data_IF_818588051304
#
_entry.id   IF_818588051304
#
_cell.length_a   1.000
_cell.length_b   1.000
_cell.length_c   1.000
_cell.angle_alpha   90.00
_cell.angle_beta   90.00
_cell.angle_gamma   90.00
#
_symmetry.space_group_name_H-M   'P 1'
#
loop_
_entity.id
_entity.type
_entity.pdbx_description
1 polymer ?
#
# COMPACT_ATOMS: atom_id res chain seq x y z
N UNK A 1 -26.20 -26.15 25.52
CA UNK A 1 -25.65 -25.07 25.49
C UNK A 1 -25.05 -24.95 24.34
N UNK A 2 -25.51 -24.07 23.36
CA UNK A 2 -25.17 -23.92 21.46
C UNK A 2 -23.34 -23.46 21.38
N UNK A 3 -22.99 -23.88 21.61
CA UNK A 3 -21.82 -23.01 21.08
C UNK A 3 -21.63 -22.11 19.37
N UNK A 4 -21.70 -20.99 19.78
CA UNK A 4 -21.30 -20.14 18.50
C UNK A 4 -19.89 -20.58 17.75
N UNK A 5 -20.37 -21.33 16.54
CA UNK A 5 -18.75 -21.23 16.00
C UNK A 5 -18.50 -19.97 15.79
N UNK A 6 -17.11 -20.00 15.35
CA UNK A 6 -16.31 -18.76 15.58
C UNK A 6 -16.64 -17.73 14.50
N UNK A 7 -17.32 -16.56 14.81
CA UNK A 7 -17.63 -15.24 13.81
C UNK A 7 -16.21 -15.02 13.02
N UNK A 8 -16.62 -15.15 11.79
CA UNK A 8 -15.18 -14.39 11.11
C UNK A 8 -15.40 -13.06 11.31
N UNK A 9 -14.33 -12.55 12.55
CA UNK A 9 -14.03 -11.13 12.87
C UNK A 9 -14.31 -10.39 11.02
N UNK A 10 -14.75 -9.64 11.19
CA UNK A 10 -14.73 -8.79 9.37
C UNK A 10 -13.41 -7.93 9.90
N UNK A 11 -12.29 -8.26 8.89
CA UNK A 11 -11.46 -7.90 8.86
C UNK A 11 -11.71 -6.34 7.88
N UNK A 12 -12.08 -5.22 8.15
CA UNK A 12 -12.49 -4.34 7.21
C UNK A 12 -11.05 -3.65 6.94
N UNK A 13 -10.55 -4.07 5.62
CA UNK A 13 -9.14 -3.39 4.95
C UNK A 13 -9.53 -1.70 4.73
N UNK A 14 -9.43 -1.26 5.29
CA UNK A 14 -9.38 0.49 4.65
C UNK A 14 -8.56 0.60 3.49
N UNK A 15 -8.99 0.60 2.47
CA UNK A 15 -7.99 1.16 1.08
C UNK A 15 -8.06 2.72 0.69
N UNK A 16 -6.78 3.33 1.12
CA UNK A 16 -6.52 4.78 0.96
C UNK A 16 -5.66 4.88 -0.15
N UNK A 17 -5.67 5.49 -1.19
CA UNK A 17 -4.71 6.00 -2.62
C UNK A 17 -4.28 7.46 -2.17
N UNK A 18 -2.99 7.53 -2.45
CA UNK A 18 -2.28 8.66 -2.64
C UNK A 18 -1.48 8.83 -4.16
N UNK A 19 -1.54 10.40 -4.70
CA UNK A 19 -1.06 10.59 -5.94
C UNK A 19 0.19 11.22 -5.79
N UNK A 20 1.30 11.53 -6.40
CA UNK A 20 2.07 11.98 -6.45
C UNK A 20 2.47 12.54 -8.10
N UNK A 21 2.32 13.76 -8.05
CA UNK A 21 2.61 14.07 -9.51
C UNK A 21 4.22 14.00 -10.13
N UNK A 22 4.53 13.11 -10.97
CA UNK A 22 5.67 12.59 -11.15
C UNK A 22 6.29 13.84 -12.79
N UNK A 23 5.24 14.85 -12.97
CA UNK A 23 5.55 15.39 -14.20
C UNK A 23 7.01 15.89 -14.68
N UNK A 24 7.70 16.58 -12.88
CA UNK A 24 9.00 16.83 -13.28
C UNK A 24 10.10 16.21 -12.88
N UNK A 25 9.97 14.69 -12.41
CA UNK A 25 11.25 13.58 -12.39
C UNK A 25 11.37 13.24 -13.73
N UNK A 26 12.69 13.18 -14.09
CA UNK A 26 12.65 12.19 -15.62
C UNK A 26 12.92 11.34 -15.55
N UNK A 27 12.77 10.68 -17.11
CA UNK A 27 12.71 9.18 -16.89
C UNK A 27 13.89 8.49 -16.60
N UNK A 28 14.01 7.44 -15.40
CA UNK A 28 14.62 6.29 -15.19
C UNK A 28 13.94 5.35 -14.40
N UNK A 29 14.18 4.46 -13.54
CA UNK A 29 14.27 3.67 -12.21
C UNK A 29 14.22 4.39 -11.11
N UNK A 30 13.22 3.87 -10.60
CA UNK A 30 12.93 4.88 -9.36
C UNK A 30 12.46 3.61 -8.21
N UNK A 31 13.14 4.35 -6.74
CA UNK A 31 12.06 3.32 -6.00
C UNK A 31 10.79 4.21 -4.73
N UNK A 32 10.12 3.67 -4.71
CA UNK A 32 9.23 3.75 -3.97
C UNK A 32 9.19 3.34 -2.59
N UNK A 33 9.48 3.52 -1.23
CA UNK A 33 9.33 3.87 0.02
C UNK A 33 8.26 3.89 0.68
N UNK A 34 7.67 3.26 1.10
CA UNK A 34 6.20 3.84 2.41
C UNK A 34 6.84 2.97 3.80
N UNK A 35 6.69 4.09 4.54
CA UNK A 35 6.94 3.91 6.09
C UNK A 35 5.49 3.84 6.61
N UNK A 36 5.28 3.25 7.34
CA UNK A 36 3.82 3.14 8.34
C UNK A 36 4.80 2.70 9.86
N UNK A 37 3.34 2.86 10.52
CA UNK A 37 3.91 2.38 12.19
C UNK A 37 4.06 1.36 12.47
N UNK A 38 3.45 0.24 11.05
CA UNK A 38 3.72 -1.18 11.41
C UNK A 38 4.87 -1.96 10.91
N UNK A 39 5.79 -0.92 9.84
CA UNK A 39 6.97 -0.99 8.89
C UNK A 39 7.33 -0.76 7.77
N UNK A 40 8.13 -0.73 7.02
CA UNK A 40 8.53 -0.28 5.40
C UNK A 40 8.21 -1.26 4.86
N UNK A 41 8.18 -0.41 3.40
CA UNK A 41 7.84 -1.63 2.19
C UNK A 41 8.28 -0.68 0.85
N UNK A 42 9.42 -1.11 0.13
CA UNK A 42 9.93 -0.76 -0.85
C UNK A 42 9.34 -1.13 -2.11
N UNK A 43 8.71 -0.60 -3.18
CA UNK A 43 8.82 -1.26 -4.83
C UNK A 43 9.42 -0.24 -5.90
N UNK A 44 10.25 -1.31 -6.58
CA UNK A 44 11.21 -0.83 -7.80
C UNK A 44 9.81 -0.55 -9.10
N UNK A 45 9.86 1.29 -9.74
CA UNK A 45 8.98 1.26 -10.68
C UNK A 45 9.63 2.10 -11.58
N UNK A 46 9.19 1.86 -13.02
CA UNK A 46 9.74 3.00 -13.90
C UNK A 46 9.05 4.06 -14.48
N UNK A 47 9.67 5.04 -14.35
CA UNK A 47 9.11 6.62 -15.07
C UNK A 47 9.32 6.36 -16.68
N UNK A 48 8.77 6.42 -17.39
CA UNK A 48 8.64 5.97 -18.91
C UNK A 48 7.94 7.97 -19.28
N UNK A 49 8.23 8.10 -20.19
CA UNK A 49 7.76 9.14 -20.84
C UNK A 49 6.98 8.84 -22.54
#
# INVERSE_FOLDING_TARGET
MAGTNGARVGFTTVSNSYTWNCSKIPAGVYFCRVTTDQGVTTKRFNIAR
#
